data_IF_359980263811
#
_entry.id   IF_359980263811
#
_cell.length_a   1.000
_cell.length_b   1.000
_cell.length_c   1.000
_cell.angle_alpha   90.00
_cell.angle_beta   90.00
_cell.angle_gamma   90.00
#
_symmetry.space_group_name_H-M   'P 1'
#
loop_
_entity.id
_entity.type
_entity.pdbx_description
1 polymer ?
#
# COMPACT_ATOMS: atom_id res chain seq x y z
N UNK A 1 -3.38 -7.53 9.16
CA UNK A 1 -2.42 -7.20 8.28
C UNK A 1 -1.27 -6.72 9.80
N UNK A 2 -0.06 -7.39 9.65
CA UNK A 2 1.02 -6.84 10.84
C UNK A 2 1.80 -6.37 9.90
N UNK A 3 2.37 -5.16 10.05
CA UNK A 3 3.64 -4.69 10.03
C UNK A 3 5.50 -5.54 9.77
N UNK A 4 5.45 -5.77 9.01
CA UNK A 4 7.15 -5.90 9.10
C UNK A 4 7.90 -5.99 10.04
N UNK A 5 8.99 -7.36 10.43
CA UNK A 5 9.91 -6.34 11.24
C UNK A 5 10.94 -5.74 10.29
N UNK A 6 11.81 -4.88 10.62
CA UNK A 6 12.93 -3.99 10.10
C UNK A 6 11.78 -2.70 9.72
N UNK A 7 10.87 -2.91 9.22
CA UNK A 7 9.98 -1.42 9.53
C UNK A 7 9.31 -0.57 10.23
N UNK A 8 9.93 0.46 10.38
CA UNK A 8 9.58 1.42 11.63
C UNK A 8 7.82 1.83 11.25
N UNK A 9 7.31 1.35 11.93
CA UNK A 9 5.72 2.00 12.40
C UNK A 9 5.45 3.37 12.78
N UNK A 10 5.20 3.61 11.11
CA UNK A 10 4.94 5.08 11.26
C UNK A 10 3.46 5.71 11.63
N UNK A 11 2.99 6.48 11.98
CA UNK A 11 1.67 6.74 11.72
C UNK A 11 0.84 6.27 11.01
N UNK A 12 0.88 6.70 9.82
CA UNK A 12 0.37 6.30 8.26
C UNK A 12 0.32 4.86 8.26
N UNK A 13 1.36 3.93 8.39
CA UNK A 13 1.49 2.47 8.57
C UNK A 13 0.45 1.77 9.37
N UNK A 14 0.47 2.89 10.81
CA UNK A 14 -1.15 1.98 11.77
C UNK A 14 -1.72 1.94 11.11
N UNK A 15 -2.13 3.55 10.70
CA UNK A 15 -3.21 3.49 10.34
C UNK A 15 -3.63 2.31 9.04
N UNK A 16 -3.23 2.09 8.01
CA UNK A 16 -2.98 1.43 7.18
C UNK A 16 -3.33 -0.12 7.90
N UNK A 17 -2.60 -0.54 8.31
CA UNK A 17 -2.53 -1.73 9.18
C UNK A 17 -3.84 -2.04 9.72
N UNK A 18 -4.31 -1.25 10.65
CA UNK A 18 -5.76 -1.08 11.16
C UNK A 18 -6.89 -0.98 10.22
N UNK A 19 -6.80 -0.66 8.97
CA UNK A 19 -8.21 -0.93 8.10
C UNK A 19 -8.00 -1.87 7.55
N UNK A 20 -6.52 -2.76 7.09
CA UNK A 20 -6.37 -4.01 6.34
C UNK A 20 -6.49 -4.92 7.12
N UNK A 21 -6.67 -4.95 8.60
CA UNK A 21 -7.07 -5.97 9.53
C UNK A 21 -8.79 -5.93 9.89
N UNK A 22 -9.03 -4.57 9.45
CA UNK A 22 -10.98 -5.04 9.18
C UNK A 22 -11.24 -5.23 7.90
N UNK A 23 -10.71 -5.02 6.60
CA UNK A 23 -10.82 -5.98 5.75
C UNK A 23 -9.62 -6.78 4.83
N UNK A 24 -9.10 -7.94 5.24
CA UNK A 24 -8.04 -8.32 4.94
C UNK A 24 -7.89 -9.04 3.52
N UNK A 25 -9.55 -9.66 3.13
CA UNK A 25 -9.59 -10.35 1.55
C UNK A 25 -9.67 -9.09 0.64
N UNK A 26 -9.68 -7.68 1.00
CA UNK A 26 -9.84 -6.78 -0.21
C UNK A 26 -8.72 -6.16 -0.46
N UNK A 27 -8.59 -5.53 -1.86
CA UNK A 27 -7.47 -4.38 -2.01
C UNK A 27 -7.71 -3.22 -1.35
N UNK A 28 -7.02 -2.80 -0.24
CA UNK A 28 -7.11 -1.35 0.49
C UNK A 28 -5.98 -0.03 -0.39
N UNK A 29 -7.34 0.46 -1.46
CA UNK A 29 -7.04 1.69 -1.65
C UNK A 29 -6.87 2.98 -0.78
N UNK A 30 -5.81 3.34 -0.06
CA UNK A 30 -5.53 4.23 0.65
C UNK A 30 -4.95 5.67 0.12
N UNK A 31 -5.67 6.15 0.65
CA UNK A 31 -5.74 8.00 -0.40
C UNK A 31 -4.44 8.65 0.06
N UNK A 32 -3.06 9.14 -0.56
CA UNK A 32 -2.49 9.53 -0.11
C UNK A 32 -1.98 10.76 -0.82
N UNK A 33 -2.98 11.79 -0.49
CA UNK A 33 -3.04 12.94 -1.59
C UNK A 33 -3.86 13.20 -2.57
N UNK A 34 -3.05 12.75 -3.92
CA UNK A 34 -3.44 12.90 -4.57
C UNK A 34 -3.56 11.33 -5.11
N UNK A 35 -3.42 10.14 -4.59
CA UNK A 35 -2.86 9.02 -4.93
C UNK A 35 -3.50 8.38 -4.36
N UNK A 36 -3.73 7.42 -5.18
CA UNK A 36 -4.98 6.22 -3.84
C UNK A 36 -3.32 5.07 -4.00
N UNK A 37 -2.91 4.87 -2.88
CA UNK A 37 -1.72 3.80 -2.67
C UNK A 37 -2.01 2.60 -2.40
N UNK A 38 -1.42 1.54 -2.51
CA UNK A 38 -1.06 0.17 -2.11
C UNK A 38 -0.03 -0.24 -1.43
N UNK A 39 0.05 -0.94 -0.33
CA UNK A 39 1.20 -1.26 -0.11
C UNK A 39 1.84 -2.94 0.38
N UNK A 40 2.31 -3.59 0.39
CA UNK A 40 3.01 -5.21 1.08
C UNK A 40 2.52 -5.90 -0.21
N UNK A 41 1.61 -6.68 0.41
CA UNK A 41 0.92 -7.10 -0.54
C UNK A 41 -0.33 -6.85 -1.60
N UNK A 42 -1.10 -5.98 -1.20
CA UNK A 42 -1.65 -5.48 -2.05
C UNK A 42 -1.31 -4.33 -3.10
N UNK A 43 -0.05 -4.42 -2.88
CA UNK A 43 0.97 -3.57 -4.13
C UNK A 43 1.14 -4.56 -5.00
N UNK A 44 1.71 -5.83 -4.71
CA UNK A 44 2.06 -6.83 -5.57
C UNK A 44 1.09 -6.99 -6.20
N UNK A 45 0.03 -7.18 -5.54
CA UNK A 45 -1.37 -7.94 -6.21
C UNK A 45 -2.13 -6.75 -7.19
N UNK A 46 -2.44 -5.38 -6.64
CA UNK A 46 -2.89 -4.48 -7.75
C UNK A 46 -1.93 -4.31 -8.73
N UNK A 47 -0.43 -3.84 -8.74
CA UNK A 47 0.26 -4.06 -9.62
C UNK A 47 0.03 -5.33 -11.29
N UNK A 48 -0.04 -6.57 -10.46
CA UNK A 48 -0.53 -7.72 -11.49
C UNK A 48 -1.75 -7.21 -12.13
N UNK A 49 -2.54 -7.20 -11.31
CA UNK A 49 -4.27 -7.15 -11.74
C UNK A 49 -4.54 -5.62 -12.21
N UNK A 50 -3.92 -5.04 -11.67
CA UNK A 50 -4.38 -3.40 -12.82
C UNK A 50 -3.25 -3.06 -13.83
N UNK A 51 -2.40 -3.60 -13.96
CA UNK A 51 -0.84 -3.61 -14.88
C UNK A 51 -0.30 -2.07 -14.77
N UNK A 52 -0.42 -2.18 -14.01
CA UNK A 52 0.34 -0.40 -12.93
C UNK A 52 1.94 -1.00 -12.36
N UNK A 53 2.63 0.00 -12.27
CA UNK A 53 4.33 -0.51 -11.83
C UNK A 53 4.27 -0.61 -10.64
N UNK A 54 4.89 -1.52 -10.05
CA UNK A 54 4.82 -1.98 -8.68
C UNK A 54 6.65 -1.18 -8.64
N UNK A 55 6.65 -0.63 -7.07
CA UNK A 55 8.13 0.31 -6.88
C UNK A 55 7.77 -0.06 -5.40
N UNK A 56 8.64 0.93 -4.37
CA UNK A 56 9.59 0.49 -3.36
C UNK A 56 9.45 1.67 -2.61
N UNK A 57 8.77 2.65 -1.40
CA UNK A 57 8.36 3.76 -0.47
C UNK A 57 9.93 3.56 0.15
N UNK A 58 10.82 4.72 -0.27
CA UNK A 58 12.03 5.10 0.29
C UNK A 58 13.45 3.52 0.05
N UNK A 59 14.88 3.66 -0.47
CA UNK A 59 15.61 2.91 -0.65
C UNK A 59 16.07 1.79 0.36
N UNK A 60 15.55 2.17 1.70
CA UNK A 60 16.38 1.55 2.86
C UNK A 60 15.75 0.65 2.99
N UNK A 61 14.21 0.51 3.02
CA UNK A 61 13.00 -0.28 3.57
C UNK A 61 11.84 -1.27 2.44
N UNK A 62 12.29 -0.95 1.41
CA UNK A 62 11.71 -1.80 0.43
C UNK A 62 10.37 -1.85 0.81
N UNK A 63 9.69 -0.61 0.94
CA UNK A 63 8.10 -1.07 1.01
C UNK A 63 7.80 -1.40 -0.18
N UNK A 64 7.27 -2.30 -1.00
CA UNK A 64 6.22 -2.40 -1.98
C UNK A 64 5.02 -1.57 -1.95
N UNK A 65 5.32 -0.47 -3.27
CA UNK A 65 4.03 0.40 -3.26
C UNK A 65 3.52 0.32 -4.76
N UNK A 66 2.33 0.40 -4.80
CA UNK A 66 1.69 0.73 -6.29
C UNK A 66 0.64 1.54 -5.97
N UNK A 67 0.50 2.34 -6.99
CA UNK A 67 -0.89 3.05 -6.86
C UNK A 67 -1.34 4.32 -8.03
N UNK A 68 -2.52 4.61 -8.20
CA UNK A 68 -3.47 5.59 -8.98
C UNK A 68 -3.29 6.78 -8.74
N UNK A 69 -3.39 7.60 -10.27
CA UNK A 69 -4.15 9.07 -9.67
C UNK A 69 -5.89 8.90 -9.00
N UNK A 70 -6.06 10.15 -8.19
CA UNK A 70 -7.42 9.74 -7.94
C UNK A 70 -8.60 10.35 -8.58
N UNK A 71 -8.00 11.03 -10.01
CA UNK A 71 -9.00 11.29 -11.28
C UNK A 71 -9.20 10.39 -12.27
N UNK A 72 -8.20 9.20 -12.21
CA UNK A 72 -8.03 8.55 -13.38
C UNK A 72 -9.25 7.18 -12.36
N UNK A 73 -10.00 7.14 -11.46
CA UNK A 73 -10.93 6.43 -11.30
C UNK A 73 -12.06 6.34 -11.90
#
# INVERSE_FOLDING_TARGET
MTIPEGVKETPMLRQYAKWKRAYPDCLLFFRMGDFYELFFDDARKASRILDIALTSRDPNREIPMAGVPWHSA
#
